data_IF_386901652002
#
_entry.id   IF_386901652002
#
_cell.length_a   1.000
_cell.length_b   1.000
_cell.length_c   1.000
_cell.angle_alpha   90.00
_cell.angle_beta   90.00
_cell.angle_gamma   90.00
#
_symmetry.space_group_name_H-M   'P 1'
#
loop_
_entity.id
_entity.type
_entity.pdbx_description
1 polymer ?
#
# COMPACT_ATOMS: atom_id res chain seq x y z
N UNK A 1 2.84 -17.42 23.71
CA UNK A 1 3.88 -16.38 25.10
C UNK A 1 5.33 -16.59 24.58
N UNK A 2 6.06 -17.75 24.40
CA UNK A 2 7.56 -17.52 23.93
C UNK A 2 7.90 -16.80 22.48
N UNK A 3 6.84 -17.22 21.50
CA UNK A 3 6.90 -16.51 20.13
C UNK A 3 6.45 -15.09 20.08
N UNK A 4 6.12 -14.44 20.84
CA UNK A 4 5.84 -13.46 21.21
C UNK A 4 7.19 -12.82 21.72
N UNK A 5 8.56 -13.20 21.78
CA UNK A 5 9.52 -12.40 22.28
C UNK A 5 10.66 -12.96 21.30
N UNK A 6 11.02 -11.44 20.52
CA UNK A 6 11.99 -11.82 19.01
C UNK A 6 12.75 -13.20 19.23
N UNK A 7 13.79 -12.93 20.08
CA UNK A 7 14.79 -14.21 20.58
C UNK A 7 14.45 -15.68 20.52
N UNK A 8 13.40 -15.54 21.10
CA UNK A 8 12.66 -17.09 21.28
C UNK A 8 12.00 -17.76 19.90
N UNK A 9 11.57 -16.79 19.63
CA UNK A 9 10.66 -16.69 17.88
C UNK A 9 11.71 -17.06 17.04
N UNK A 10 12.53 -16.58 16.90
CA UNK A 10 13.84 -17.27 16.12
C UNK A 10 14.36 -18.57 16.15
N UNK A 11 14.31 -18.85 17.40
CA UNK A 11 14.86 -19.97 17.53
C UNK A 11 13.84 -21.07 17.56
N UNK A 12 12.38 -21.06 17.73
CA UNK A 12 11.07 -21.91 17.30
C UNK A 12 10.92 -22.08 16.22
N UNK A 13 11.34 -20.94 14.90
CA UNK A 13 11.53 -20.79 13.56
C UNK A 13 11.88 -22.18 13.07
N UNK A 14 13.48 -22.07 13.75
CA UNK A 14 14.63 -23.08 13.37
C UNK A 14 14.11 -24.69 13.96
N UNK A 15 13.39 -24.44 14.71
CA UNK A 15 12.73 -25.87 15.28
C UNK A 15 11.26 -26.62 15.16
N UNK A 16 11.09 -25.55 13.71
CA UNK A 16 9.78 -25.94 12.72
C UNK A 16 7.98 -25.82 13.37
N UNK A 17 8.15 -24.70 13.91
CA UNK A 17 7.08 -24.12 14.52
C UNK A 17 6.48 -22.98 13.33
N UNK A 18 7.16 -23.06 12.67
CA UNK A 18 6.14 -22.76 11.10
C UNK A 18 5.26 -23.47 10.81
N UNK A 19 5.98 -24.93 10.07
CA UNK A 19 5.58 -25.61 9.84
C UNK A 19 3.88 -26.36 10.54
N UNK A 20 4.29 -26.47 11.97
CA UNK A 20 3.43 -26.54 12.63
C UNK A 20 2.00 -26.03 13.50
N UNK A 21 2.49 -24.30 12.53
CA UNK A 21 1.16 -23.83 13.02
C UNK A 21 0.67 -23.56 11.86
N UNK A 22 1.15 -23.52 10.44
CA UNK A 22 0.27 -23.96 8.96
C UNK A 22 -0.36 -24.79 9.25
N UNK A 23 0.06 -26.16 9.74
CA UNK A 23 -0.48 -27.40 9.67
C UNK A 23 -2.03 -27.72 10.32
N UNK A 24 -1.66 -26.44 11.67
CA UNK A 24 -3.11 -27.05 12.51
C UNK A 24 -3.89 -25.51 11.89
N UNK A 25 -3.54 -24.07 11.77
CA UNK A 25 -4.49 -23.21 10.55
C UNK A 25 -5.18 -23.83 10.00
N UNK A 26 -4.69 -24.64 8.86
CA UNK A 26 -5.04 -25.89 7.99
C UNK A 26 -5.97 -26.20 8.38
N UNK A 27 -6.09 -26.75 9.17
CA UNK A 27 -7.48 -27.15 9.74
C UNK A 27 -8.32 -26.69 10.87
N UNK A 28 -8.40 -25.90 11.34
CA UNK A 28 -8.84 -24.94 11.86
C UNK A 28 -8.32 -23.26 12.75
N UNK A 29 -9.19 -22.64 11.94
CA UNK A 29 -8.10 -21.09 12.08
C UNK A 29 -8.62 -20.76 13.65
N UNK A 30 -7.48 -20.63 14.38
CA UNK A 30 -8.18 -20.50 15.92
C UNK A 30 -6.88 -19.10 15.90
N UNK A 31 -7.79 -18.35 16.42
CA UNK A 31 -7.15 -16.48 16.59
C UNK A 31 -5.96 -16.45 17.29
N UNK A 32 -5.63 -16.97 18.19
CA UNK A 32 -4.04 -16.88 18.75
C UNK A 32 -3.14 -17.50 17.92
N UNK A 33 -3.28 -18.63 17.21
CA UNK A 33 -2.39 -19.07 16.16
C UNK A 33 -2.06 -18.28 15.04
N UNK A 34 -3.38 -17.67 14.56
CA UNK A 34 -3.54 -16.54 13.37
C UNK A 34 -2.85 -15.44 13.75
N UNK A 35 -2.50 -14.92 14.65
CA UNK A 35 -2.02 -13.68 15.65
C UNK A 35 -0.41 -14.42 15.32
N UNK A 36 0.32 -15.49 16.01
CA UNK A 36 1.49 -15.98 15.99
C UNK A 36 1.84 -15.89 14.04
N UNK A 37 1.39 -17.01 13.29
CA UNK A 37 1.29 -16.83 11.91
C UNK A 37 1.66 -15.46 11.40
N UNK A 38 0.85 -14.08 11.75
CA UNK A 38 1.12 -13.31 11.11
C UNK A 38 2.55 -12.59 11.80
N UNK A 39 2.81 -12.65 13.16
CA UNK A 39 4.42 -12.23 13.74
C UNK A 39 5.42 -13.10 12.85
N UNK A 40 5.50 -14.42 12.59
CA UNK A 40 6.07 -14.77 11.87
C UNK A 40 6.57 -14.68 10.68
N UNK A 41 5.45 -13.90 9.90
CA UNK A 41 5.57 -13.00 8.78
C UNK A 41 6.20 -12.15 8.85
N UNK A 42 6.49 -11.52 9.82
CA UNK A 42 7.22 -9.84 10.02
C UNK A 42 8.94 -10.55 9.90
N UNK A 43 9.28 -11.46 10.51
CA UNK A 43 10.85 -11.75 10.35
C UNK A 43 11.03 -12.23 9.30
N UNK A 44 12.49 -11.87 8.92
CA UNK A 44 13.12 -12.26 8.15
C UNK A 44 13.04 -14.19 7.39
N UNK A 45 13.55 -14.53 8.62
CA UNK A 45 13.42 -16.00 8.45
C UNK A 45 12.32 -16.74 8.74
N UNK A 46 11.02 -16.32 9.32
CA UNK A 46 9.96 -16.15 9.53
C UNK A 46 9.28 -16.67 7.82
N UNK A 47 9.77 -15.32 7.17
CA UNK A 47 9.16 -15.36 5.74
C UNK A 47 9.60 -16.24 4.92
N UNK A 48 10.69 -16.78 5.03
CA UNK A 48 11.38 -17.63 4.00
C UNK A 48 10.94 -18.84 4.29
N UNK A 49 10.40 -19.25 5.88
CA UNK A 49 10.16 -20.55 5.74
C UNK A 49 8.66 -21.01 5.53
N UNK A 50 7.66 -19.42 6.27
CA UNK A 50 6.45 -19.68 5.36
C UNK A 50 6.14 -19.83 3.80
N UNK A 51 7.39 -18.93 2.86
CA UNK A 51 7.21 -19.12 1.39
C UNK A 51 7.71 -20.49 1.33
N UNK A 52 8.02 -21.67 1.78
CA UNK A 52 8.99 -22.87 1.27
C UNK A 52 7.91 -23.69 2.08
N UNK A 53 6.86 -23.33 2.98
CA UNK A 53 6.04 -24.08 3.75
C UNK A 53 5.00 -24.48 2.60
N UNK A 54 4.35 -25.84 2.70
CA UNK A 54 3.31 -26.12 2.10
C UNK A 54 2.03 -25.31 2.44
N UNK A 55 1.80 -24.23 1.32
CA UNK A 55 0.04 -23.91 1.79
C UNK A 55 0.54 -22.68 2.92
N UNK A 56 1.90 -22.14 2.90
CA UNK A 56 2.29 -21.13 3.93
C UNK A 56 1.38 -19.73 3.51
N UNK A 57 1.88 -19.46 2.15
CA UNK A 57 1.06 -18.38 1.56
C UNK A 57 -0.61 -18.62 1.01
N UNK A 58 -0.60 -19.29 0.65
CA UNK A 58 -2.16 -19.84 0.45
C UNK A 58 -3.43 -19.56 1.88
N UNK A 59 -2.48 -19.72 3.02
CA UNK A 59 -2.83 -20.15 4.36
C UNK A 59 -3.04 -18.27 4.92
N UNK A 60 -1.76 -17.34 4.22
CA UNK A 60 -2.19 -15.97 4.43
C UNK A 60 -3.22 -15.15 3.51
N UNK A 61 -3.77 -15.90 2.22
CA UNK A 61 -4.80 -15.00 1.54
C UNK A 61 -6.30 -15.92 2.44
N UNK A 62 -6.17 -17.11 2.74
CA UNK A 62 -7.16 -17.87 3.68
C UNK A 62 -7.46 -16.79 4.91
N UNK A 63 -6.49 -16.33 5.75
CA UNK A 63 -6.76 -15.45 6.89
C UNK A 63 -7.27 -14.39 6.26
N UNK A 64 -6.72 -13.95 5.26
CA UNK A 64 -7.55 -12.64 4.83
C UNK A 64 -9.02 -12.47 4.52
N UNK A 65 -9.31 -13.70 3.92
CA UNK A 65 -10.86 -13.73 3.16
C UNK A 65 -11.55 -14.84 4.02
N UNK A 66 -11.05 -15.89 4.94
CA UNK A 66 -11.82 -16.59 5.32
C UNK A 66 -12.39 -16.52 6.66
N UNK A 67 -11.70 -15.83 7.43
CA UNK A 67 -11.91 -14.77 8.71
C UNK A 67 -13.28 -13.77 9.14
N UNK A 68 -14.41 -13.86 9.91
CA UNK A 68 -15.09 -13.06 10.75
C UNK A 68 -14.45 -12.32 11.10
N UNK A 69 -12.96 -12.12 11.78
CA UNK A 69 -12.71 -11.31 13.01
C UNK A 69 -11.84 -10.05 12.09
N UNK A 70 -11.83 -9.13 12.48
CA UNK A 70 -11.40 -7.94 11.62
C UNK A 70 -9.90 -8.05 12.27
N UNK A 71 -9.61 -7.99 13.43
CA UNK A 71 -8.17 -8.49 13.86
C UNK A 71 -7.35 -8.94 13.07
N UNK A 72 -7.47 -10.31 12.70
CA UNK A 72 -6.88 -11.18 11.77
C UNK A 72 -6.80 -10.86 10.35
N UNK A 73 -8.04 -10.30 9.88
CA UNK A 73 -7.95 -10.09 8.84
C UNK A 73 -6.99 -8.74 8.26
N UNK A 74 -7.13 -7.72 9.39
CA UNK A 74 -6.11 -6.42 9.24
C UNK A 74 -4.26 -6.85 9.75
N UNK A 75 -3.97 -8.01 10.19
CA UNK A 75 -2.88 -8.22 10.33
C UNK A 75 -2.72 -9.30 9.28
N UNK A 76 -3.30 -10.17 9.05
CA UNK A 76 -2.94 -10.53 7.59
C UNK A 76 -2.89 -10.29 6.51
N UNK A 77 -3.60 -8.57 6.79
CA UNK A 77 -3.36 -7.90 5.43
C UNK A 77 -1.86 -7.28 5.35
N UNK A 78 -1.18 -6.76 6.72
CA UNK A 78 -0.17 -6.29 7.11
C UNK A 78 0.95 -6.81 6.88
N UNK A 79 1.00 -8.32 7.19
CA UNK A 79 1.53 -9.24 7.11
C UNK A 79 2.28 -9.80 5.67
N UNK A 80 0.53 -9.28 4.61
CA UNK A 80 1.35 -9.51 3.20
C UNK A 80 2.36 -8.61 2.69
N UNK A 81 2.23 -7.56 3.23
CA UNK A 81 3.17 -6.63 2.79
C UNK A 81 4.41 -6.57 3.09
N UNK A 82 4.64 -7.36 3.62
CA UNK A 82 6.08 -7.75 4.01
C UNK A 82 6.89 -9.02 3.00
N UNK A 83 5.53 -9.00 1.85
CA UNK A 83 6.04 -9.88 0.75
C UNK A 83 6.25 -9.17 -0.46
N UNK A 84 5.70 -8.02 -0.17
CA UNK A 84 5.10 -7.19 -1.98
C UNK A 84 7.31 -6.90 -2.79
N UNK A 85 8.10 -7.08 -1.74
CA UNK A 85 8.99 -6.93 -2.91
C UNK A 85 9.97 -8.53 -3.15
N UNK A 86 9.22 -9.53 -2.40
CA UNK A 86 10.02 -10.20 -2.79
C UNK A 86 9.06 -11.14 -3.77
N UNK A 87 10.15 -11.04 -4.87
CA UNK A 87 9.40 -11.80 -6.33
C UNK A 87 8.53 -13.04 -6.22
N UNK A 88 9.31 -13.90 -5.84
CA UNK A 88 9.08 -16.16 -5.57
C UNK A 88 8.25 -15.81 -5.02
N UNK A 89 7.71 -15.58 -4.00
CA UNK A 89 6.53 -15.22 -2.60
C UNK A 89 5.22 -14.13 -3.39
N UNK A 90 5.55 -13.05 -4.57
CA UNK A 90 4.51 -12.46 -4.68
C UNK A 90 4.12 -13.13 -6.13
N UNK A 91 4.85 -14.12 -7.14
CA UNK A 91 4.16 -15.04 -8.22
C UNK A 91 3.09 -15.94 -7.10
N UNK A 92 3.81 -17.06 -5.95
CA UNK A 92 3.05 -17.93 -5.60
C UNK A 92 1.66 -16.97 -5.09
N UNK A 93 1.74 -15.73 -4.48
CA UNK A 93 0.09 -14.98 -3.98
C UNK A 93 -0.15 -14.86 -5.62
N UNK A 94 -0.03 -14.55 -6.21
CA UNK A 94 -0.82 -14.15 -7.80
C UNK A 94 -1.49 -15.54 -8.01
N UNK A 95 -0.61 -16.26 -8.43
CA UNK A 95 -1.24 -18.09 -8.85
C UNK A 95 -2.39 -17.95 -7.53
N UNK A 96 -2.42 -18.00 -6.46
CA UNK A 96 -3.10 -18.70 -5.61
C UNK A 96 -4.36 -17.27 -5.06
N UNK A 97 -4.47 -16.49 -6.34
CA UNK A 97 -5.46 -15.84 -6.17
C UNK A 97 -5.41 -14.39 -5.48
N UNK A 98 -4.16 -13.54 -4.97
CA UNK A 98 -3.98 -12.59 -4.40
C UNK A 98 -4.70 -11.14 -4.49
N UNK A 99 -5.23 -11.14 -6.20
CA UNK A 99 -5.80 -9.54 -6.79
C UNK A 99 -7.21 -10.00 -6.63
N UNK A 100 -8.10 -10.88 -6.88
CA UNK A 100 -9.12 -11.28 -6.17
C UNK A 100 -9.43 -10.76 -4.96
N UNK A 101 -8.92 -11.49 -4.00
CA UNK A 101 -8.81 -11.38 -2.61
C UNK A 101 -8.52 -10.03 -2.19
N UNK A 102 -7.83 -8.97 -2.34
CA UNK A 102 -7.86 -7.81 -2.44
C UNK A 102 -8.84 -7.00 -2.85
N UNK A 103 -9.11 -7.59 -3.79
CA UNK A 103 -10.59 -6.88 -4.30
C UNK A 103 -12.36 -7.03 -3.69
N UNK A 104 -11.92 -7.98 -3.46
CA UNK A 104 -13.04 -8.61 -2.59
C UNK A 104 -13.14 -8.12 -1.15
N UNK A 105 -11.87 -7.69 -0.72
CA UNK A 105 -11.96 -6.67 0.61
C UNK A 105 -12.43 -5.51 0.51
N UNK A 106 -12.12 -4.99 -0.77
CA UNK A 106 -11.67 -3.72 -1.05
C UNK A 106 -13.48 -3.64 -1.60
N UNK A 107 -13.76 -4.32 -1.90
CA UNK A 107 -15.45 -4.29 -2.53
C UNK A 107 -16.03 -4.46 -0.74
N UNK A 108 -15.94 -5.03 -0.01
CA UNK A 108 -16.47 -5.32 1.10
C UNK A 108 -16.22 -3.92 2.07
N UNK A 109 -15.45 -3.28 1.82
CA UNK A 109 -14.94 -2.11 2.06
C UNK A 109 -15.97 -0.66 1.67
N UNK A 110 -16.03 -0.80 0.17
CA UNK A 110 -16.68 -0.26 -0.55
C UNK A 110 -18.81 0.75 -0.15
N UNK A 111 -18.76 -1.29 0.14
CA UNK A 111 -19.77 -1.51 0.83
C UNK A 111 -20.40 -1.06 2.17
N UNK A 112 -19.52 -0.93 3.20
CA UNK A 112 -19.55 -0.32 4.43
C UNK A 112 -19.36 1.00 4.29
N UNK A 113 -18.98 1.89 3.57
CA UNK A 113 -18.55 2.81 3.97
C UNK A 113 -19.11 4.17 2.51
N UNK A 114 -18.75 3.36 1.64
CA UNK A 114 -19.57 4.13 0.43
C UNK A 114 -20.91 4.79 0.73
N UNK A 115 -21.22 5.89 0.36
CA UNK A 115 -22.52 6.91 0.00
C UNK A 115 -22.29 7.10 -1.15
N UNK A 116 -23.38 7.60 -1.99
CA UNK A 116 -23.82 8.31 -2.67
C UNK A 116 -23.37 10.01 -2.16
N UNK A 117 -22.96 10.77 -3.31
CA UNK A 117 -21.84 12.39 -2.52
C UNK A 117 -23.80 12.79 -2.56
N UNK A 118 -24.30 14.01 -1.84
CA UNK A 118 -25.39 14.67 -2.28
C UNK A 118 -24.55 15.93 -2.93
N UNK A 119 -26.27 16.46 -3.11
CA UNK A 119 -25.44 18.14 -3.81
C UNK A 119 -25.27 18.70 -2.51
N UNK A 120 -23.83 18.95 -2.60
CA UNK A 120 -23.43 20.00 -1.33
C UNK A 120 -23.25 21.71 -1.67
N UNK A 121 -24.37 22.41 -1.04
CA UNK A 121 -24.56 23.67 -1.38
C UNK A 121 -24.36 24.38 -0.86
N UNK A 122 -22.76 24.05 -0.12
CA UNK A 122 -22.22 25.11 0.55
C UNK A 122 -20.70 25.69 0.09
N UNK A 123 -20.12 26.47 -0.78
CA UNK A 123 -19.56 27.06 -0.59
C UNK A 123 -18.84 26.73 1.24
N UNK A 124 -17.65 26.70 1.39
CA UNK A 124 -17.08 26.82 3.01
C UNK A 124 -17.05 28.75 3.33
N UNK A 125 -18.05 28.52 4.59
CA UNK A 125 -17.92 29.49 5.66
C UNK A 125 -16.33 30.15 5.53
N UNK A 126 -16.39 31.15 4.96
CA UNK A 126 -15.15 31.91 5.48
C UNK A 126 -14.95 32.23 6.92
N UNK A 127 -14.55 31.92 7.59
CA UNK A 127 -14.16 31.97 9.09
C UNK A 127 -13.92 33.73 9.23
N UNK A 128 -15.38 34.17 9.43
CA UNK A 128 -14.73 35.76 10.02
C UNK A 128 -14.24 35.39 11.03
N UNK A 129 -12.97 36.55 11.18
CA UNK A 129 -12.45 36.58 12.90
C UNK A 129 -10.79 36.46 12.90
N UNK A 130 -10.07 36.72 13.03
CA UNK A 130 -8.93 37.65 13.38
C UNK A 130 -8.68 39.21 12.64
N UNK A 131 -8.91 39.75 12.53
CA UNK A 131 -8.42 41.59 11.99
C UNK A 131 -7.18 41.73 12.79
N UNK A 132 -6.11 41.49 11.94
CA UNK A 132 -4.87 42.71 12.19
C UNK A 132 -4.58 43.94 11.59
N UNK A 133 -4.63 45.13 12.38
CA UNK A 133 -4.29 45.98 11.31
C UNK A 133 -3.26 46.72 10.78
N UNK A 134 -3.12 47.14 9.96
CA UNK A 134 -2.31 47.78 8.77
C UNK A 134 -1.13 47.90 9.22
N UNK A 135 0.09 48.08 8.50
CA UNK A 135 1.33 49.01 8.21
C UNK A 135 1.17 49.12 7.12
N UNK A 136 1.10 50.09 5.97
CA UNK A 136 1.29 50.32 4.84
C UNK A 136 2.52 51.55 5.28
N UNK A 137 4.04 51.18 4.63
CA UNK A 137 5.24 52.06 4.04
C UNK A 137 5.23 51.93 2.74
N UNK A 138 4.97 53.08 1.68
CA UNK A 138 5.54 53.53 0.22
C UNK A 138 6.79 52.92 0.01
N UNK A 139 6.43 52.15 -1.34
CA UNK A 139 7.98 52.40 -2.26
C UNK A 139 8.86 53.65 -2.71
N UNK A 140 9.59 54.11 -3.28
CA UNK A 140 9.89 53.04 -4.56
C UNK A 140 10.80 52.74 -5.66
N UNK A 141 10.62 51.68 -6.39
CA UNK A 141 11.37 51.82 -7.99
C UNK A 141 12.77 52.51 -7.95
N UNK A 142 13.34 51.44 -9.08
CA UNK A 142 14.52 51.67 -10.42
C UNK A 142 15.23 50.32 -10.03
N UNK A 143 15.13 49.75 -11.38
CA UNK A 143 15.46 49.79 -13.13
C UNK A 143 16.94 49.50 -13.37
N UNK A 144 17.06 48.45 -14.06
CA UNK A 144 18.37 48.61 -14.84
C UNK A 144 18.92 47.07 -14.69
N UNK A 145 19.00 46.55 -15.78
CA UNK A 145 19.79 46.21 -17.20
C UNK A 145 21.25 45.35 -16.73
N UNK A 146 21.57 44.45 -17.46
CA UNK A 146 22.43 43.72 -18.12
C UNK A 146 22.65 42.27 -17.66
N UNK A 147 22.66 40.92 -18.60
CA UNK A 147 22.96 40.84 -19.56
C UNK A 147 24.35 40.06 -18.86
N UNK A 148 24.97 38.82 -19.43
CA UNK A 148 26.32 37.93 -19.16
C UNK A 148 26.38 36.89 -18.62
N UNK A 149 26.57 35.64 -19.80
CA UNK A 149 26.79 34.60 -18.92
C UNK A 149 27.96 34.18 -19.83
N UNK A 150 28.78 33.21 -19.30
CA UNK A 150 29.43 32.85 -18.22
C UNK A 150 31.14 32.41 -18.33
N UNK A 151 31.99 32.18 -17.60
CA UNK A 151 33.48 31.79 -17.47
C UNK A 151 34.28 30.87 -16.86
N UNK A 152 35.07 30.26 -16.58
CA UNK A 152 35.49 29.56 -16.09
C UNK A 152 36.74 29.60 -15.20
N UNK A 153 36.89 28.61 -14.35
CA UNK A 153 38.10 28.36 -13.50
C UNK A 153 38.87 29.54 -11.98
N UNK A 154 38.83 28.95 -10.97
CA UNK A 154 40.16 28.73 -10.43
C UNK A 154 40.29 27.31 -9.07
N UNK A 155 40.82 26.85 -8.58
CA UNK A 155 41.03 25.79 -7.45
C UNK A 155 40.94 26.96 -6.44
N UNK A 156 40.10 26.60 -5.24
CA UNK A 156 40.69 26.48 -3.85
C UNK A 156 41.51 25.71 -3.27
N UNK A 157 42.80 25.53 -2.50
CA UNK A 157 43.19 24.62 -1.89
C UNK A 157 42.83 24.69 -0.27
N UNK A 158 43.27 23.38 0.78
CA UNK A 158 43.65 23.24 1.95
C UNK A 158 42.13 22.80 2.67
N UNK A 159 41.92 21.94 3.19
CA UNK A 159 41.31 21.40 4.14
C UNK A 159 42.15 21.56 5.38
N UNK A 160 41.36 22.10 6.85
CA UNK A 160 41.55 20.93 7.71
C UNK A 160 40.91 20.23 8.48
N UNK A 161 41.10 18.93 8.56
CA UNK A 161 40.68 18.36 9.97
C UNK A 161 39.04 17.80 10.47
N UNK A 162 38.41 16.60 10.39
CA UNK A 162 38.47 15.93 11.32
C UNK A 162 38.71 14.38 11.72
N UNK A 163 39.57 13.52 12.10
CA UNK A 163 39.77 12.57 12.77
C UNK A 163 38.72 11.53 13.18
N UNK A 164 37.86 11.16 12.48
CA UNK A 164 37.12 9.77 13.48
C UNK A 164 37.78 8.65 12.09
N UNK A 165 38.47 7.49 12.47
CA UNK A 165 38.25 6.15 11.92
C UNK A 165 37.52 5.31 12.83
N UNK A 166 37.05 4.34 12.73
CA UNK A 166 36.35 3.38 14.15
C UNK A 166 37.53 2.31 14.38
N UNK A 167 38.46 2.51 15.38
CA UNK A 167 39.47 1.19 15.58
C UNK A 167 38.15 0.14 16.13
N UNK A 168 39.05 -0.84 15.47
CA UNK A 168 38.32 -2.36 15.40
C UNK A 168 39.31 -2.89 16.94
N UNK A 169 38.26 -3.19 18.34
CA UNK A 169 38.96 -3.74 19.16
C UNK A 169 38.63 -5.47 19.18
N UNK A 170 40.38 -5.63 18.94
CA UNK A 170 40.32 -7.49 18.85
C UNK A 170 40.65 -7.89 19.96
N UNK A 171 40.45 -9.25 20.45
CA UNK A 171 40.10 -10.02 21.70
C UNK A 171 41.36 -9.79 22.26
N UNK A 172 41.13 -9.67 23.27
CA UNK A 172 41.61 -10.08 24.66
C UNK A 172 41.53 -9.56 26.06
N UNK A 173 40.92 -10.18 27.34
CA UNK A 173 41.26 -9.57 28.64
C UNK A 173 39.47 -8.94 28.81
N UNK A 174 38.66 -10.07 29.33
CA UNK A 174 37.82 -9.47 30.89
C UNK A 174 37.47 -10.83 31.24
N UNK A 175 37.79 -11.57 32.22
CA UNK A 175 37.95 -12.79 33.21
C UNK A 175 36.52 -12.23 33.75
N UNK A 176 34.89 -12.33 33.95
CA UNK A 176 34.05 -11.49 34.88
C UNK A 176 34.11 -13.65 35.43
N UNK A 177 34.06 -13.70 36.63
CA UNK A 177 33.30 -14.74 37.76
C UNK A 177 32.08 -15.02 37.67
N UNK A 178 31.57 -15.95 37.66
CA UNK A 178 30.28 -16.07 37.74
C UNK A 178 29.12 -16.02 38.85
N UNK A 179 28.58 -15.10 38.83
CA UNK A 179 27.29 -14.58 40.00
C UNK A 179 26.36 -15.01 39.80
N UNK A 180 25.90 -15.49 41.00
CA UNK A 180 24.57 -16.65 41.22
C UNK A 180 23.27 -15.83 40.19
N UNK A 181 22.25 -16.65 39.98
CA UNK A 181 20.61 -15.90 39.86
C UNK A 181 20.18 -15.71 40.32
N UNK A 182 20.24 -14.04 40.47
CA UNK A 182 18.90 -13.61 41.27
C UNK A 182 17.97 -13.84 40.90
N UNK A 183 17.06 -14.57 41.49
CA UNK A 183 15.67 -14.25 41.10
C UNK A 183 14.81 -13.42 40.91
N UNK A 184 13.19 -13.33 40.59
CA UNK A 184 13.04 -12.47 40.15
C UNK A 184 13.08 -11.09 38.76
N UNK A 185 12.99 -11.89 38.13
CA UNK A 185 12.59 -11.14 36.68
C UNK A 185 10.51 -11.47 36.77
N UNK A 186 9.84 -10.97 37.52
CA UNK A 186 8.82 -10.42 37.36
C UNK A 186 8.10 -10.13 36.27
N UNK A 187 8.18 -10.97 35.23
CA UNK A 187 7.44 -10.77 33.61
C UNK A 187 6.22 -10.19 34.35
N UNK A 188 6.33 -8.28 34.33
CA UNK A 188 4.90 -7.72 34.11
C UNK A 188 3.96 -7.99 33.18
N UNK A 189 2.38 -8.14 33.67
CA UNK A 189 1.56 -8.30 33.03
C UNK A 189 1.67 -7.76 31.80
N UNK A 190 2.25 -6.84 31.61
CA UNK A 190 1.89 -5.71 30.20
C UNK A 190 2.17 -6.16 28.61
N UNK A 191 3.00 -7.06 28.69
CA UNK A 191 3.31 -7.36 27.09
C UNK A 191 2.24 -8.31 27.22
N UNK A 192 1.35 -8.78 27.41
CA UNK A 192 0.07 -9.91 26.99
C UNK A 192 -1.03 -9.56 26.63
N UNK A 193 -1.55 -8.21 26.12
CA UNK A 193 -2.27 -7.51 25.58
C UNK A 193 -2.48 -7.55 24.39
N UNK A 194 -1.97 -8.98 23.63
CA UNK A 194 -2.58 -8.74 22.29
C UNK A 194 -4.07 -8.06 21.72
N UNK A 195 -4.28 -7.36 22.58
CA UNK A 195 -5.65 -6.36 22.06
C UNK A 195 -4.97 -4.77 21.84
N UNK A 196 -4.15 -5.18 20.54
CA UNK A 196 -3.29 -3.38 20.56
C UNK A 196 -4.98 -2.74 19.79
N UNK A 197 -5.36 -2.14 20.40
CA UNK A 197 -6.00 -0.95 19.94
C UNK A 197 -5.63 -1.07 18.15
N UNK A 198 -6.80 -1.76 17.25
CA UNK A 198 -7.11 -1.33 16.53
C UNK A 198 -6.77 -0.14 15.70
N UNK A 199 -6.12 1.01 15.63
CA UNK A 199 -5.44 1.79 15.54
C UNK A 199 -6.18 1.75 13.39
N UNK A 200 -6.85 2.93 13.51
CA UNK A 200 -7.62 2.57 12.36
C UNK A 200 -6.43 2.85 11.02
N UNK A 201 -5.61 2.81 10.86
CA UNK A 201 -4.63 2.01 9.52
C UNK A 201 -5.95 1.53 8.65
N UNK A 202 -5.88 2.53 7.92
CA UNK A 202 -6.70 2.73 6.76
C UNK A 202 -6.76 1.11 5.97
N UNK A 203 -6.95 0.34 6.31
CA UNK A 203 -6.74 -1.45 5.56
C UNK A 203 -7.00 -0.59 4.33
N UNK A 204 -7.94 -0.29 3.46
CA UNK A 204 -8.20 0.33 2.33
C UNK A 204 -6.65 0.98 1.98
N UNK A 205 -6.10 1.07 2.35
CA UNK A 205 -4.69 2.15 1.81
C UNK A 205 -3.52 1.50 1.41
N UNK A 206 -3.60 -0.05 2.36
CA UNK A 206 -2.33 -0.97 2.06
C UNK A 206 -3.17 -2.10 1.14
N UNK A 207 -4.52 -2.21 0.87
CA UNK A 207 -5.00 -3.10 -0.28
C UNK A 207 -4.63 -1.89 -1.56
N UNK A 208 -4.62 -0.64 -1.74
CA UNK A 208 -4.56 0.02 -3.06
C UNK A 208 -3.04 -0.14 -3.01
N UNK A 209 -2.18 -0.13 -1.84
CA UNK A 209 -0.57 0.24 -1.88
C UNK A 209 -0.47 -1.21 -2.89
N UNK A 210 -0.92 -2.46 -1.87
CA UNK A 210 -0.64 -3.59 -2.66
C UNK A 210 -0.53 -3.82 -4.65
N UNK A 211 -2.29 -3.67 -4.47
CA UNK A 211 -2.52 -3.77 -6.14
C UNK A 211 -1.73 -2.58 -7.18
N UNK A 212 -1.46 -1.19 -6.67
CA UNK A 212 -0.40 -0.77 -7.55
C UNK A 212 0.85 -1.00 -6.89
N UNK A 213 1.40 -1.92 -6.79
CA UNK A 213 2.08 -2.53 -6.76
C UNK A 213 2.32 -3.69 -7.43
N UNK A 214 1.82 -4.20 -7.19
CA UNK A 214 1.46 -5.23 -8.51
C UNK A 214 1.31 -5.28 -9.97
N UNK A 215 0.62 -3.75 -10.20
CA UNK A 215 0.04 -3.52 -11.60
C UNK A 215 1.19 -2.79 -12.53
N UNK A 216 2.46 -2.22 -11.08
CA UNK A 216 3.43 -1.17 -11.91
C UNK A 216 5.08 -1.97 -11.95
N UNK A 217 4.57 -2.98 -11.29
CA UNK A 217 6.31 -3.78 -11.17
C UNK A 217 6.04 -5.38 -11.17
N UNK A 218 4.99 -5.87 -11.28
CA UNK A 218 5.20 -7.10 -12.19
C UNK A 218 4.72 -6.61 -13.36
N UNK A 219 5.85 -7.33 -14.11
CA UNK A 219 5.96 -7.04 -15.54
C UNK A 219 4.85 -8.06 -16.03
N UNK A 220 4.53 -9.16 -15.25
CA UNK A 220 3.53 -10.04 -16.66
C UNK A 220 2.01 -9.71 -16.18
N UNK A 221 1.10 -9.69 -16.86
CA UNK A 221 0.06 -9.45 -17.04
C UNK A 221 -1.21 -10.30 -16.49
N UNK A 222 -1.29 -9.39 -15.41
CA UNK A 222 -2.29 -10.13 -14.71
C UNK A 222 -4.05 -10.38 -14.85
N UNK A 223 -4.83 -11.34 -15.44
CA UNK A 223 -6.12 -11.16 -15.75
C UNK A 223 -6.95 -10.89 -14.97
N UNK A 224 -6.86 -10.51 -13.58
CA UNK A 224 -7.42 -10.46 -12.55
C UNK A 224 -7.75 -8.75 -12.11
N UNK A 225 -6.51 -8.16 -12.68
CA UNK A 225 -6.80 -6.73 -12.52
C UNK A 225 -7.77 -5.94 -13.58
N UNK A 226 -8.43 -6.92 -14.69
CA UNK A 226 -8.95 -6.21 -15.65
C UNK A 226 -10.28 -7.02 -15.56
N UNK A 227 -10.74 -7.38 -14.91
CA UNK A 227 -11.91 -8.37 -14.59
C UNK A 227 -12.57 -7.35 -14.54
N UNK A 228 -14.29 -7.78 -14.27
CA UNK A 228 -15.03 -6.96 -14.58
C UNK A 228 -15.08 -6.50 -13.35
N UNK A 229 -15.22 -6.98 -12.21
CA UNK A 229 -15.75 -6.71 -10.91
C UNK A 229 -14.30 -5.81 -10.35
N UNK A 230 -13.59 -6.16 -10.58
CA UNK A 230 -12.02 -5.04 -10.13
C UNK A 230 -12.28 -3.87 -10.50
N UNK A 231 -12.74 -3.43 -12.29
CA UNK A 231 -13.19 -2.23 -12.44
C UNK A 231 -13.87 -1.74 -12.14
N UNK A 232 -15.00 -2.57 -11.79
CA UNK A 232 -16.87 -1.67 -11.04
C UNK A 232 -16.00 -1.42 -9.61
N UNK A 233 -15.32 -2.23 -8.61
CA UNK A 233 -15.06 -1.96 -7.59
C UNK A 233 -14.13 -0.54 -7.26
N UNK A 234 -13.30 -0.84 -7.94
CA UNK A 234 -12.15 1.10 -8.38
C UNK A 234 -13.30 2.04 -8.68
N UNK A 235 -14.26 1.72 -9.42
CA UNK A 235 -14.42 2.96 -10.06
C UNK A 235 -15.78 3.30 -8.89
N UNK A 236 -16.49 2.44 -8.25
CA UNK A 236 -17.02 2.26 -7.14
C UNK A 236 -16.57 3.24 -5.86
N UNK A 237 -15.62 2.54 -5.78
CA UNK A 237 -14.11 2.74 -4.72
C UNK A 237 -14.26 4.68 -5.02
N UNK A 238 -13.88 5.03 -6.01
CA UNK A 238 -13.44 6.66 -6.20
C UNK A 238 -14.93 7.01 -6.51
N UNK A 239 -16.29 6.39 -6.62
CA UNK A 239 -17.26 6.95 -6.83
C UNK A 239 -18.07 7.33 -5.14
N UNK A 240 -18.15 6.67 -4.39
CA UNK A 240 -19.14 6.34 -2.94
C UNK A 240 -18.15 6.47 -1.91
N UNK A 241 -17.00 6.59 -2.13
CA UNK A 241 -15.75 6.42 -0.87
C UNK A 241 -16.08 8.16 -0.68
N UNK A 242 -16.01 8.65 0.14
CA UNK A 242 -16.05 10.46 1.15
C UNK A 242 -14.39 10.19 1.20
N UNK A 243 -13.44 11.09 0.43
CA UNK A 243 -12.34 11.21 0.35
C UNK A 243 -11.09 10.22 0.32
N UNK A 244 -11.69 9.16 -0.93
CA UNK A 244 -11.25 8.37 -1.57
C UNK A 244 -9.74 8.37 -1.91
N UNK A 245 -8.99 7.62 -1.26
CA UNK A 245 -7.54 7.56 -1.75
C UNK A 245 -7.21 7.52 -3.44
N UNK A 246 -6.21 8.59 -3.82
CA UNK A 246 -6.10 8.57 -5.29
C UNK A 246 -5.08 7.69 -5.95
N UNK A 247 -4.64 6.94 -4.82
CA UNK A 247 -4.18 5.36 -5.25
C UNK A 247 -5.36 4.98 -6.27
N UNK A 248 -6.21 4.94 -6.00
CA UNK A 248 -7.82 4.48 -6.99
C UNK A 248 -7.67 4.80 -8.11
N UNK A 249 -7.65 6.26 -8.45
CA UNK A 249 -7.52 6.87 -9.76
C UNK A 249 -6.50 6.63 -10.18
N UNK A 250 -4.77 6.47 -9.76
CA UNK A 250 -4.10 6.00 -10.58
C UNK A 250 -3.53 4.66 -11.06
N UNK A 251 -4.49 3.49 -9.97
CA UNK A 251 -4.03 2.17 -10.29
C UNK A 251 -5.35 1.66 -11.60
N UNK A 252 -6.55 2.80 -11.73
CA UNK A 252 -7.38 2.57 -12.74
C UNK A 252 -6.31 3.05 -13.95
N UNK A 253 -6.21 4.11 -13.95
CA UNK A 253 -4.93 5.00 -14.86
C UNK A 253 -3.80 4.07 -15.29
N UNK A 254 -3.48 3.16 -14.79
CA UNK A 254 -1.99 2.61 -14.73
C UNK A 254 -2.51 0.89 -15.58
N UNK A 255 -3.79 0.89 -15.05
CA UNK A 255 -4.66 -0.36 -15.55
C UNK A 255 -5.19 0.11 -17.06
N UNK A 256 -5.81 0.95 -17.63
CA UNK A 256 -6.10 1.93 -18.29
C UNK A 256 -4.12 2.17 -19.57
N UNK A 257 -3.80 2.23 -19.02
CA UNK A 257 -2.32 2.73 -19.54
C UNK A 257 -1.65 1.58 -19.92
N UNK A 258 -1.75 0.16 -19.77
CA UNK A 258 -1.08 -0.73 -19.93
C UNK A 258 -1.35 -1.56 -21.41
N UNK A 259 -1.03 -1.76 -21.93
CA UNK A 259 -1.31 -2.39 -23.82
C UNK A 259 -1.42 -3.98 -23.59
N UNK A 260 -1.07 -4.64 -22.50
CA UNK A 260 -1.79 -5.78 -22.20
C UNK A 260 -3.05 -6.03 -22.55
N UNK A 261 -3.58 -5.11 -21.42
CA UNK A 261 -4.98 -5.22 -21.20
C UNK A 261 -5.68 -4.31 -22.29
N UNK A 262 -5.08 -3.86 -23.30
CA UNK A 262 -5.93 -2.69 -24.22
C UNK A 262 -7.43 -3.58 -25.02
N UNK A 263 -6.83 -4.96 -24.96
CA UNK A 263 -8.27 -5.67 -25.81
C UNK A 263 -9.63 -6.15 -25.13
N UNK A 264 -9.04 -6.87 -23.72
CA UNK A 264 -10.27 -7.03 -22.65
C UNK A 264 -10.74 -5.85 -22.42
N UNK A 265 -10.04 -4.57 -22.04
CA UNK A 265 -10.78 -3.57 -21.50
C UNK A 265 -11.93 -3.23 -22.79
N UNK A 266 -11.71 -3.15 -23.70
CA UNK A 266 -12.16 -2.77 -24.52
C UNK A 266 -13.54 -3.83 -24.93
N UNK A 267 -13.50 -5.20 -24.81
CA UNK A 267 -14.42 -5.91 -24.83
C UNK A 267 -15.29 -5.85 -23.57
N UNK A 268 -14.56 -5.68 -22.57
CA UNK A 268 -15.86 -5.35 -21.05
C UNK A 268 -16.39 -3.75 -21.71
N UNK A 269 -16.35 -3.21 -22.11
CA UNK A 269 -16.63 -1.52 -22.45
C UNK A 269 -16.78 -0.74 -21.34
N UNK A 270 -14.77 -0.82 -21.09
CA UNK A 270 -14.55 0.22 -19.67
C UNK A 270 -14.74 1.22 -20.28
N UNK A 271 -14.84 1.92 -21.21
CA UNK A 271 -14.40 3.76 -21.90
C UNK A 271 -15.86 4.42 -21.83
N UNK A 272 -16.99 3.00 -22.04
CA UNK A 272 -18.25 3.27 -21.46
C UNK A 272 -18.99 3.58 -20.49
N UNK A 273 -18.39 2.52 -19.65
CA UNK A 273 -18.15 2.44 -17.76
C UNK A 273 -17.84 3.99 -17.18
N UNK A 274 -16.29 3.69 -17.97
CA UNK A 274 -15.90 5.18 -17.35
C UNK A 274 -16.66 6.49 -17.68
N UNK A 275 -16.82 6.75 -18.79
CA UNK A 275 -17.96 7.36 -19.27
C UNK A 275 -18.90 7.79 -18.37
N UNK A 276 -20.05 6.57 -18.11
CA UNK A 276 -20.96 7.31 -17.64
C UNK A 276 -20.96 7.28 -16.24
N UNK A 277 -19.69 6.78 -15.48
CA UNK A 277 -20.05 6.67 -14.19
C UNK A 277 -18.84 7.69 -13.29
N UNK A 278 -18.24 8.05 -13.86
CA UNK A 278 -17.02 9.35 -13.25
C UNK A 278 -17.05 10.21 -14.57
N UNK A 279 -17.31 10.35 -15.69
CA UNK A 279 -17.43 11.68 -16.74
C UNK A 279 -19.08 12.56 -16.79
N UNK A 280 -19.72 11.64 -15.95
CA UNK A 280 -21.23 12.56 -16.28
C UNK A 280 -21.26 12.49 -14.54
N UNK A 281 -21.59 14.02 -14.71
CA UNK A 281 -21.77 14.74 -13.30
C UNK A 281 -23.56 14.35 -12.85
N UNK A 282 -23.54 14.43 -11.79
CA UNK A 282 -25.15 13.86 -11.14
C UNK A 282 -25.45 15.23 -10.68
N UNK A 283 -24.78 15.98 -9.89
CA UNK A 283 -25.08 17.20 -10.05
C UNK A 283 -24.47 18.80 -10.22
N UNK A 284 -25.59 19.51 -11.02
CA UNK A 284 -24.56 21.05 -10.96
C UNK A 284 -24.22 21.61 -9.85
N UNK A 285 -22.80 22.48 -10.16
CA UNK A 285 -21.59 23.00 -9.11
C UNK A 285 -21.36 21.81 -8.04
N UNK A 286 -20.69 20.55 -7.98
CA UNK A 286 -20.86 19.80 -7.30
C UNK A 286 -19.29 19.46 -7.45
N UNK A 287 -18.44 19.82 -6.36
CA UNK A 287 -16.91 19.60 -5.98
C UNK A 287 -16.42 18.10 -6.92
N UNK A 288 -16.92 17.08 -5.34
CA UNK A 288 -17.31 15.96 -5.72
C UNK A 288 -17.65 15.17 -7.99
N UNK A 289 -18.61 16.01 -7.86
CA UNK A 289 -18.62 15.54 -9.25
C UNK A 289 -17.32 16.34 -10.21
N UNK A 290 -17.54 17.57 -10.09
CA UNK A 290 -15.65 17.54 -10.64
C UNK A 290 -14.46 17.06 -10.62
N UNK A 291 -14.57 16.66 -9.33
CA UNK A 291 -13.36 15.44 -9.07
C UNK A 291 -13.53 14.38 -9.94
N UNK A 292 -14.50 13.38 -9.57
CA UNK A 292 -14.66 12.61 -10.59
C UNK A 292 -15.10 12.56 -12.22
N UNK A 293 -14.99 14.09 -12.62
CA UNK A 293 -14.84 14.34 -13.98
C UNK A 293 -13.73 14.66 -14.30
N UNK A 294 -12.43 15.09 -13.68
CA UNK A 294 -11.12 15.09 -13.86
C UNK A 294 -10.39 13.96 -13.63
N UNK A 295 -10.57 12.62 -12.85
CA UNK A 295 -10.18 11.39 -12.37
C UNK A 295 -11.16 10.48 -13.59
N UNK A 296 -11.96 10.75 -14.41
CA UNK A 296 -12.05 10.26 -15.28
C UNK A 296 -12.27 10.26 -16.80
N UNK A 297 -11.76 11.90 -16.89
CA UNK A 297 -10.77 12.03 -18.03
C UNK A 297 -9.83 11.33 -18.14
N UNK A 298 -8.85 12.06 -16.83
CA UNK A 298 -7.47 11.32 -16.81
C UNK A 298 -7.27 9.49 -17.20
N UNK A 299 -8.36 9.06 -16.80
CA UNK A 299 -8.52 7.58 -17.10
C UNK A 299 -8.08 7.32 -18.23
N UNK A 300 -9.53 8.33 -19.04
CA UNK A 300 -9.83 8.31 -20.28
C UNK A 300 -8.43 8.43 -21.87
N UNK A 301 -7.79 9.25 -20.91
CA UNK A 301 -6.77 9.91 -21.71
C UNK A 301 -5.68 9.40 -21.83
N UNK A 302 -5.02 8.28 -20.79
CA UNK A 302 -4.54 7.27 -20.54
C UNK A 302 -4.79 6.47 -22.05
N UNK A 303 -6.03 5.59 -22.03
CA UNK A 303 -6.20 4.87 -22.91
C UNK A 303 -6.32 5.24 -24.32
N UNK A 304 -6.29 6.89 -24.54
CA UNK A 304 -6.71 7.15 -25.85
C UNK A 304 -5.42 7.54 -26.37
N UNK A 305 -4.29 7.56 -25.29
CA UNK A 305 -2.58 7.83 -26.27
C UNK A 305 -1.80 5.80 -26.11
N UNK A 306 -2.69 5.30 -25.75
CA UNK A 306 -2.31 3.84 -26.39
C UNK A 306 -3.11 3.67 -27.68
N UNK A 307 -4.13 3.87 -27.76
CA UNK A 307 -4.96 4.01 -29.49
C UNK A 307 -4.19 4.91 -30.41
N UNK A 308 -3.74 5.73 -29.70
CA UNK A 308 -3.00 6.42 -30.63
C UNK A 308 -1.38 5.88 -30.93
N UNK A 309 -0.89 5.21 -30.46
CA UNK A 309 -0.05 4.50 -30.69
C UNK A 309 -0.43 3.35 -31.91
N UNK A 310 0.48 3.00 -32.83
CA UNK A 310 0.11 1.90 -33.69
C UNK A 310 -0.30 0.76 -33.85
N UNK A 311 -0.34 0.40 -31.84
CA UNK A 311 -0.93 -0.94 -31.45
C UNK A 311 -2.68 -0.92 -31.41
N UNK A 312 -3.25 0.24 -31.34
CA UNK A 312 -4.40 0.49 -31.62
C UNK A 312 -5.06 0.01 -32.99
N UNK A 313 -4.29 0.89 -33.96
CA UNK A 313 -4.52 -0.29 -35.35
C UNK A 313 -3.95 -0.99 -35.64
N UNK A 314 -3.61 -1.53 -35.08
CA UNK A 314 -3.14 -3.19 -35.17
C UNK A 314 -4.35 -4.18 -34.59
N UNK A 315 -4.77 -3.78 -33.36
CA UNK A 315 -5.11 -4.41 -32.73
C UNK A 315 -7.13 -4.42 -32.62
N UNK A 316 -7.14 -3.29 -33.31
CA UNK A 316 -8.70 -3.00 -34.04
C UNK A 316 -9.24 -3.49 -35.47
N UNK A 317 -7.96 -4.39 -36.32
CA UNK A 317 -8.39 -4.69 -37.49
C UNK A 317 -7.92 -6.23 -37.35
N UNK A 318 -7.68 -7.02 -36.71
CA UNK A 318 -8.00 -8.53 -36.41
C UNK A 318 -9.17 -9.00 -35.40
#
# INVERSE_FOLDING_TARGET
NLSCLEISRLQLIKDGLVELVVAKLNDKIEHWLAMIFCLLCQDSIGRAHVRNCERGLELLLRLLQATKNKVIQSKALQALGFYLYDKSSLEILLVNGLVPALIKSLAEYVRRHGRVHDKSLTPAEPRAGSVSPCNSGMSPYGRGAGQWSPLSDCSPPASPASVYSPLCLSEDELECSPTQPDDDVSMSQEEMNMEEEVSDVKGEDNILAFLHHVTNYVHIPITDLVAKLTISTLIDYICLVRDANPRAGRLLCAIAGNKNYYRQLLDDQFVLTVHCRLCRPSHEFCAECVRMLEEGTRVLDHMAEISQTGLGEGEMTY
#
